data_IF_451423201323
#
_entry.id   IF_451423201323
#
_cell.length_a   1.000
_cell.length_b   1.000
_cell.length_c   1.000
_cell.angle_alpha   90.00
_cell.angle_beta   90.00
_cell.angle_gamma   90.00
#
_symmetry.space_group_name_H-M   'P 1'
#
loop_
_entity.id
_entity.type
_entity.pdbx_description
1 polymer ?
#
# COMPACT_ATOMS: atom_id res chain seq x y z
N UNK A 1 21.44 20.49 8.11
CA UNK A 1 21.59 19.59 9.47
C UNK A 1 22.74 18.82 9.84
N UNK A 2 23.42 19.21 11.25
CA UNK A 2 24.49 18.95 11.65
C UNK A 2 24.16 17.83 12.75
N UNK A 3 24.99 17.31 12.65
CA UNK A 3 26.18 16.09 13.95
C UNK A 3 25.72 16.59 14.95
N UNK A 4 24.69 16.53 16.02
CA UNK A 4 25.29 16.96 17.54
C UNK A 4 24.28 18.69 17.88
N UNK A 5 23.72 19.14 16.49
CA UNK A 5 23.27 20.11 16.41
C UNK A 5 21.46 20.30 16.01
N UNK A 6 21.37 18.38 16.09
CA UNK A 6 19.74 18.12 15.86
C UNK A 6 18.85 18.08 16.89
N UNK A 7 17.70 18.58 16.97
CA UNK A 7 16.69 18.18 18.11
C UNK A 7 16.71 16.66 18.67
N UNK A 8 17.24 15.50 18.23
CA UNK A 8 18.05 14.46 18.80
C UNK A 8 18.93 13.94 19.06
N UNK A 9 19.85 14.66 19.09
CA UNK A 9 21.36 14.63 19.81
C UNK A 9 21.67 14.14 20.95
N UNK A 10 20.47 14.60 21.15
CA UNK A 10 20.14 13.73 23.08
C UNK A 10 20.36 11.99 22.98
N UNK A 11 19.91 11.62 21.49
CA UNK A 11 20.43 10.04 21.63
C UNK A 11 21.06 10.27 20.25
N UNK A 12 22.49 10.24 20.80
CA UNK A 12 23.51 10.29 19.23
C UNK A 12 23.16 9.07 18.22
N UNK A 13 23.45 7.87 18.79
CA UNK A 13 23.07 6.94 17.82
C UNK A 13 21.67 6.56 16.87
N UNK A 14 20.76 6.84 17.20
CA UNK A 14 19.72 7.62 16.66
C UNK A 14 19.70 8.42 15.66
N UNK A 15 20.48 9.52 16.12
CA UNK A 15 21.20 10.86 15.31
C UNK A 15 21.83 10.03 14.05
N UNK A 16 23.11 9.85 14.12
CA UNK A 16 23.41 9.10 13.34
C UNK A 16 22.68 8.38 12.36
N UNK A 17 22.13 7.11 12.68
CA UNK A 17 21.01 6.44 11.66
C UNK A 17 20.33 7.75 10.94
N UNK A 18 19.75 8.51 11.35
CA UNK A 18 18.82 9.43 10.76
C UNK A 18 19.79 10.11 9.57
N UNK A 19 21.02 10.78 9.88
CA UNK A 19 21.64 11.97 9.01
C UNK A 19 22.32 10.77 8.27
N UNK A 20 22.43 9.85 7.95
CA UNK A 20 22.64 8.48 7.04
C UNK A 20 21.56 8.86 6.00
N UNK A 21 20.19 8.16 6.40
CA UNK A 21 18.95 8.51 5.83
C UNK A 21 18.97 9.51 4.83
N UNK A 22 19.08 11.20 5.32
CA UNK A 22 19.38 11.91 4.69
C UNK A 22 20.05 12.41 3.74
N UNK A 23 21.79 11.80 4.21
CA UNK A 23 22.94 12.26 3.07
C UNK A 23 23.13 10.98 2.18
N UNK A 24 22.57 9.61 2.49
CA UNK A 24 22.64 8.67 1.37
C UNK A 24 21.40 8.55 0.61
N UNK A 25 21.34 9.74 -0.61
CA UNK A 25 20.16 9.83 -1.50
C UNK A 25 20.57 8.19 -2.37
N UNK A 26 21.85 7.63 -2.77
CA UNK A 26 21.99 6.78 -3.81
C UNK A 26 21.63 4.75 -3.03
N UNK A 27 21.96 3.87 -3.56
CA UNK A 27 21.18 3.28 -3.45
C UNK A 27 23.13 1.99 -3.03
N UNK A 28 23.24 2.38 -1.81
CA UNK A 28 24.40 2.54 -1.17
C UNK A 28 24.54 0.63 0.01
N UNK A 29 25.38 0.61 0.04
CA UNK A 29 25.91 -0.57 1.05
C UNK A 29 25.12 -0.55 2.76
N UNK A 30 24.97 0.84 2.85
CA UNK A 30 23.63 1.21 3.78
C UNK A 30 22.73 0.79 3.81
N UNK A 31 21.60 1.16 2.44
CA UNK A 31 20.22 0.54 2.28
C UNK A 31 19.68 -1.08 1.86
N UNK A 32 21.04 -1.88 1.20
CA UNK A 32 21.63 -2.84 1.41
C UNK A 32 21.33 -3.84 2.70
N UNK A 33 21.44 -3.30 4.08
CA UNK A 33 21.24 -3.90 5.29
C UNK A 33 19.78 -4.90 5.65
N UNK A 34 19.88 -6.22 6.02
CA UNK A 34 18.61 -6.75 5.61
C UNK A 34 17.57 -6.17 6.77
N UNK A 35 18.10 -5.37 7.73
CA UNK A 35 16.96 -4.74 8.13
C UNK A 35 16.54 -3.49 7.74
N UNK A 36 17.02 -2.82 6.95
CA UNK A 36 16.43 -1.58 6.09
C UNK A 36 15.78 -2.29 4.32
N UNK A 37 16.39 -3.36 4.00
CA UNK A 37 16.06 -3.68 2.81
C UNK A 37 15.67 -5.34 2.68
N UNK A 38 14.19 -5.66 3.24
CA UNK A 38 13.97 -7.18 3.40
C UNK A 38 13.45 -7.25 1.42
N UNK A 39 13.35 -6.88 0.79
CA UNK A 39 12.88 -7.37 -0.34
C UNK A 39 14.13 -8.39 -0.92
N UNK A 40 15.58 -7.83 -0.85
CA UNK A 40 16.10 -9.01 -0.88
C UNK A 40 16.47 -10.24 -0.77
N UNK A 41 15.64 -10.33 0.31
CA UNK A 41 15.78 -11.67 1.64
C UNK A 41 14.14 -12.34 1.14
N UNK A 42 13.23 -12.07 -0.01
CA UNK A 42 11.70 -12.51 -0.09
C UNK A 42 12.07 -14.01 -0.43
N UNK A 43 12.76 -14.70 -0.76
CA UNK A 43 13.38 -16.23 -1.25
C UNK A 43 13.94 -16.75 0.02
N UNK A 44 13.98 -16.33 0.96
CA UNK A 44 14.41 -16.77 2.50
C UNK A 44 13.38 -17.12 3.45
N UNK A 45 12.35 -16.01 3.18
CA UNK A 45 10.61 -15.49 4.03
C UNK A 45 10.22 -16.91 4.01
N UNK A 46 9.66 -17.43 5.15
CA UNK A 46 8.77 -18.62 5.00
C UNK A 46 7.81 -18.83 4.25
N UNK A 47 7.27 -20.06 4.23
CA UNK A 47 6.19 -20.32 3.72
C UNK A 47 4.96 -20.18 4.48
N UNK A 48 4.41 -19.13 4.61
CA UNK A 48 2.82 -19.20 6.01
C UNK A 48 2.06 -18.31 5.31
N UNK A 49 1.20 -18.33 5.60
CA UNK A 49 -0.37 -17.96 5.43
C UNK A 49 -0.43 -16.43 6.17
N UNK A 50 -0.71 -15.20 5.14
CA UNK A 50 -0.27 -13.88 5.10
C UNK A 50 -1.36 -13.14 4.37
N UNK A 51 -1.75 -12.14 5.38
CA UNK A 51 -2.40 -10.72 4.64
C UNK A 51 -1.76 -9.53 4.83
N UNK A 52 -1.51 -8.78 3.40
CA UNK A 52 -0.95 -7.75 3.18
C UNK A 52 -2.06 -6.77 2.85
N UNK A 53 -1.81 -5.52 3.93
CA UNK A 53 -3.16 -4.36 3.72
C UNK A 53 -2.12 -3.45 4.04
N UNK A 54 -2.99 -2.13 3.18
CA UNK A 54 -2.29 -1.02 2.78
C UNK A 54 -3.61 -0.02 2.11
N UNK A 55 -3.04 1.15 1.68
CA UNK A 55 -3.80 2.10 1.32
C UNK A 55 -3.18 2.55 0.19
N UNK A 56 -3.86 3.57 -1.04
CA UNK A 56 -3.65 4.09 -2.16
C UNK A 56 -2.86 5.88 -1.54
N UNK A 57 -3.06 5.66 -0.08
CA UNK A 57 -2.27 7.29 -0.01
C UNK A 57 -0.93 6.98 1.48
N UNK A 58 -0.94 5.88 1.34
CA UNK A 58 -0.02 5.09 2.68
C UNK A 58 0.94 4.99 1.59
N UNK A 59 2.23 5.51 2.50
CA UNK A 59 3.77 5.59 2.06
C UNK A 59 4.21 4.14 1.73
N UNK A 60 3.55 3.10 2.08
CA UNK A 60 3.97 1.56 2.36
C UNK A 60 3.25 0.69 1.29
N UNK A 61 2.45 1.86 0.03
CA UNK A 61 1.36 0.98 -0.57
C UNK A 61 2.47 0.05 -1.42
N UNK A 62 3.40 0.63 -2.15
CA UNK A 62 4.51 -0.11 -2.62
C UNK A 62 5.02 -1.43 -2.26
N UNK A 63 5.96 -1.01 -1.61
CA UNK A 63 6.20 -1.97 -0.79
C UNK A 63 5.75 -3.05 -0.29
N UNK A 64 4.01 -2.88 0.16
CA UNK A 64 3.33 -4.27 0.84
C UNK A 64 2.83 -4.78 -0.49
N UNK A 65 2.42 -4.06 -1.71
CA UNK A 65 1.94 -5.20 -3.28
C UNK A 65 3.07 -5.69 -3.51
N UNK A 66 4.41 -5.08 -3.90
CA UNK A 66 5.41 -6.36 -4.32
C UNK A 66 5.76 -7.18 -3.80
N UNK A 67 6.08 -6.79 -2.24
CA UNK A 67 6.06 -8.09 -1.01
C UNK A 67 4.67 -9.39 -1.33
N UNK A 68 3.74 -8.86 -1.53
CA UNK A 68 2.37 -9.50 -1.95
C UNK A 68 2.28 -10.30 -3.22
N UNK A 69 3.50 -9.56 -4.13
CA UNK A 69 3.47 -10.43 -5.36
C UNK A 69 4.25 -10.91 -5.44
N UNK A 70 5.70 -11.17 -5.21
CA UNK A 70 6.67 -11.97 -4.53
C UNK A 70 6.20 -12.75 -3.84
N UNK A 71 5.65 -13.16 -2.96
CA UNK A 71 5.05 -14.24 -1.55
C UNK A 71 4.15 -14.70 -2.05
N UNK A 72 3.06 -13.90 -3.36
CA UNK A 72 1.85 -15.27 -4.53
C UNK A 72 2.54 -16.14 -4.80
N UNK A 73 3.74 -15.94 -5.79
CA UNK A 73 4.15 -16.24 -6.69
C UNK A 73 5.22 -17.46 -6.22
N UNK A 74 5.84 -17.26 -5.06
CA UNK A 74 6.39 -18.28 -4.06
C UNK A 74 5.78 -19.26 -3.18
N UNK A 75 4.90 -19.16 -2.68
CA UNK A 75 4.28 -19.71 -1.46
C UNK A 75 3.15 -20.31 -2.11
N UNK A 76 3.36 -21.85 -1.31
CA UNK A 76 2.28 -22.74 -1.32
C UNK A 76 1.02 -21.88 -0.62
N UNK A 77 1.31 -21.34 0.44
CA UNK A 77 0.12 -21.07 1.36
C UNK A 77 -0.66 -19.72 1.05
N UNK A 78 -1.76 -19.84 1.42
CA UNK A 78 -2.68 -18.45 1.37
C UNK A 78 -2.43 -17.41 1.23
N UNK A 79 -2.00 -16.39 0.52
CA UNK A 79 -1.43 -14.55 0.35
C UNK A 79 -2.59 -13.77 -0.01
N UNK A 80 -2.97 -13.17 1.16
CA UNK A 80 -3.93 -12.15 0.99
C UNK A 80 -3.33 -10.29 0.67
N UNK A 81 -4.23 -9.73 -0.49
CA UNK A 81 -3.98 -8.41 -0.55
C UNK A 81 -5.11 -7.77 -0.51
N UNK A 82 -4.82 -6.97 0.67
CA UNK A 82 -6.19 -5.53 0.64
C UNK A 82 -5.51 -4.00 0.77
N UNK A 83 -6.17 -3.38 -0.57
CA UNK A 83 -5.77 -2.27 -0.68
C UNK A 83 -6.54 -1.37 -0.84
N UNK A 84 -7.15 -0.51 0.01
CA UNK A 84 -8.40 0.38 0.68
C UNK A 84 -7.83 1.68 -0.57
N UNK A 85 -8.98 2.60 -0.17
CA UNK A 85 -8.24 4.20 -0.54
C UNK A 85 -7.80 5.39 1.01
N UNK A 86 -6.88 4.39 1.44
CA UNK A 86 -6.88 4.51 3.24
C UNK A 86 -5.32 5.67 3.22
N UNK A 87 -5.23 6.29 4.12
CA UNK A 87 -3.62 6.73 4.42
C UNK A 87 -3.20 5.59 5.56
N UNK A 88 -1.92 5.75 6.23
CA UNK A 88 -1.48 5.13 7.40
C UNK A 88 -1.94 4.74 8.41
N UNK A 89 -2.82 6.21 8.99
CA UNK A 89 -3.89 6.17 10.02
C UNK A 89 -4.89 5.65 9.78
N UNK A 90 -5.64 5.73 8.97
CA UNK A 90 -7.42 5.91 8.44
C UNK A 90 -8.05 4.84 9.19
N UNK A 91 -7.52 3.33 8.95
CA UNK A 91 -7.95 1.88 9.42
C UNK A 91 -7.66 2.16 11.34
N UNK A 92 -7.08 2.92 11.84
CA UNK A 92 -7.36 3.10 13.11
C UNK A 92 -8.48 3.51 13.78
N UNK A 93 -8.73 2.71 15.28
CA UNK A 93 -9.68 3.56 16.03
C UNK A 93 -11.25 3.30 15.41
N UNK A 94 -11.26 4.22 15.06
CA UNK A 94 -12.98 4.59 14.55
C UNK A 94 -12.86 4.38 13.45
N UNK A 95 -11.94 4.19 12.72
CA UNK A 95 -11.53 3.97 11.38
C UNK A 95 -12.26 5.51 10.40
N UNK A 96 -12.15 5.73 9.33
CA UNK A 96 -12.52 6.82 8.14
C UNK A 96 -13.01 6.35 6.86
N UNK A 97 -14.34 7.16 6.44
CA UNK A 97 -14.86 6.69 4.76
C UNK A 97 -13.78 7.94 3.80
N UNK A 98 -12.97 8.51 4.79
CA UNK A 98 -12.29 9.96 4.49
C UNK A 98 -11.00 9.87 4.15
N UNK A 99 -9.91 10.08 3.07
CA UNK A 99 -8.67 10.95 3.07
C UNK A 99 -8.60 12.09 3.32
N UNK A 100 -8.47 13.41 4.04
CA UNK A 100 -8.44 14.75 3.92
C UNK A 100 -9.61 14.91 3.59
N UNK A 101 -9.71 15.64 2.21
CA UNK A 101 -10.86 16.29 1.58
C UNK A 101 -11.73 15.33 0.32
N UNK A 102 -11.52 14.12 0.67
CA UNK A 102 -11.87 13.30 -0.71
C UNK A 102 -12.25 12.14 1.01
N UNK A 103 -13.99 12.16 0.04
CA UNK A 103 -15.00 11.43 0.76
C UNK A 103 -15.13 9.44 -0.17
N UNK A 104 -14.86 8.51 0.71
CA UNK A 104 -14.93 7.61 -0.43
C UNK A 104 -15.99 6.53 0.01
N UNK A 105 -17.12 6.87 0.97
CA UNK A 105 -18.05 6.20 1.47
C UNK A 105 -17.67 5.36 2.83
N UNK A 106 -18.91 5.01 3.23
CA UNK A 106 -19.07 3.97 4.44
C UNK A 106 -18.56 2.42 4.04
N UNK A 107 -18.54 2.45 2.98
CA UNK A 107 -17.66 1.04 2.36
C UNK A 107 -16.08 0.56 2.89
N UNK A 108 -15.41 1.82 3.26
CA UNK A 108 -14.21 1.62 3.33
C UNK A 108 -13.78 2.03 4.52
N UNK A 109 -14.99 2.55 5.69
CA UNK A 109 -15.02 2.49 7.10
C UNK A 109 -14.16 1.59 7.81
N UNK A 110 -12.99 0.99 7.80
CA UNK A 110 -12.44 -0.03 8.48
C UNK A 110 -11.77 0.81 9.64
N UNK A 111 -12.30 0.53 10.58
CA UNK A 111 -12.03 0.98 12.15
C UNK A 111 -11.42 -0.43 12.33
N UNK A 112 -10.71 -0.22 14.05
CA UNK A 112 -10.06 -1.10 14.82
C UNK A 112 -11.39 -2.41 14.80
N UNK A 113 -12.60 -2.08 14.74
CA UNK A 113 -14.05 -3.28 14.60
C UNK A 113 -13.99 -3.96 13.67
N UNK A 114 -13.76 -3.52 12.49
CA UNK A 114 -13.86 -4.27 11.20
C UNK A 114 -12.31 -5.22 10.80
N UNK A 115 -11.39 -4.46 11.34
CA UNK A 115 -10.09 -4.92 10.54
C UNK A 115 -9.79 -6.02 12.06
N UNK A 116 -10.09 -5.80 13.10
CA UNK A 116 -10.00 -6.90 13.98
C UNK A 116 -10.68 -8.03 13.60
N UNK A 117 -12.58 -7.95 13.42
CA UNK A 117 -12.95 -9.00 12.51
C UNK A 117 -11.78 -9.86 11.43
N UNK A 118 -11.37 -8.90 10.85
CA UNK A 118 -10.65 -9.79 9.56
C UNK A 118 -9.48 -10.55 10.53
N UNK A 119 -8.82 -10.26 11.15
CA UNK A 119 -7.60 -10.54 11.81
C UNK A 119 -7.78 -11.77 12.45
N UNK A 120 -9.23 -11.89 13.13
CA UNK A 120 -9.84 -12.55 14.10
C UNK A 120 -10.42 -13.82 13.56
N UNK A 121 -10.82 -14.27 11.72
CA UNK A 121 -11.16 -14.80 11.39
C UNK A 121 -9.93 -16.14 10.91
N UNK A 122 -8.66 -14.75 10.38
CA UNK A 122 -7.30 -14.85 9.78
C UNK A 122 -6.55 -16.04 11.02
N UNK A 123 -6.40 -15.34 11.92
CA UNK A 123 -5.88 -16.06 13.02
C UNK A 123 -6.90 -17.35 13.88
N UNK A 124 -8.18 -17.36 13.79
CA UNK A 124 -8.50 -18.17 14.29
C UNK A 124 -8.13 -19.55 13.13
N UNK A 125 -8.29 -19.57 11.83
CA UNK A 125 -8.10 -20.40 10.99
C UNK A 125 -6.75 -21.01 10.92
N UNK A 126 -5.83 -20.05 11.06
CA UNK A 126 -4.40 -20.41 11.16
C UNK A 126 -3.70 -20.75 12.28
N UNK A 127 -4.13 -20.42 13.46
CA UNK A 127 -3.64 -20.94 14.64
C UNK A 127 -4.47 -21.89 15.81
N UNK A 128 -5.49 -21.83 15.30
CA UNK A 128 -6.29 -22.34 15.70
C UNK A 128 -6.83 -23.77 15.31
N UNK A 129 -7.02 -23.99 14.09
CA UNK A 129 -7.77 -24.45 12.96
C UNK A 129 -9.53 -24.52 13.01
N UNK A 130 -10.09 -23.44 13.34
CA UNK A 130 -11.34 -23.10 13.42
C UNK A 130 -11.59 -22.29 11.80
N UNK A 131 -12.56 -23.41 11.19
CA UNK A 131 -13.20 -22.94 9.91
C UNK A 131 -13.87 -21.83 10.20
N UNK A 132 -13.17 -20.93 9.66
CA UNK A 132 -14.01 -19.53 9.73
C UNK A 132 -14.42 -18.88 7.90
N UNK A 133 -13.94 -19.78 7.11
CA UNK A 133 -14.50 -19.46 5.77
C UNK A 133 -13.06 -18.62 4.72
N UNK A 134 -12.20 -18.40 5.57
CA UNK A 134 -11.28 -17.13 5.10
C UNK A 134 -10.43 -17.73 4.10
N UNK A 135 -10.23 -19.23 3.47
CA UNK A 135 -10.16 -19.59 2.51
C UNK A 135 -11.12 -19.38 1.15
N UNK A 136 -12.06 -19.12 1.23
CA UNK A 136 -13.25 -18.33 0.05
C UNK A 136 -13.04 -17.37 -0.18
N UNK A 137 -12.34 -16.57 0.49
CA UNK A 137 -12.43 -15.14 0.72
C UNK A 137 -11.36 -14.69 -1.09
N UNK A 138 -11.59 -13.97 -1.56
CA UNK A 138 -10.17 -13.49 -2.52
C UNK A 138 -8.99 -12.77 -2.18
N UNK A 139 -8.23 -13.73 -3.11
CA UNK A 139 -6.54 -13.57 -2.76
C UNK A 139 -6.80 -11.85 -2.91
N UNK A 140 -7.27 -11.23 -3.75
CA UNK A 140 -6.75 -9.46 -3.69
C UNK A 140 -7.97 -8.99 -3.59
N UNK A 141 -8.40 -7.95 -2.82
CA UNK A 141 -8.90 -6.71 -2.62
C UNK A 141 -8.87 -5.69 -2.88
N UNK A 142 -9.22 -4.64 -4.02
CA UNK A 142 -8.88 -3.72 -4.13
C UNK A 142 -9.83 -2.64 -4.15
N UNK A 143 -9.40 -1.66 -3.63
CA UNK A 143 -10.69 -0.31 -3.80
C UNK A 143 -10.19 0.32 -4.96
N UNK A 144 -11.19 0.35 -6.50
CA UNK A 144 -10.81 1.11 -7.31
C UNK A 144 -11.52 2.47 -7.19
N UNK A 145 -10.67 3.34 -7.83
CA UNK A 145 -10.66 4.55 -7.40
C UNK A 145 -11.53 5.22 -8.20
N UNK A 146 -12.69 6.32 -8.43
CA UNK A 146 -13.79 6.79 -9.29
C UNK A 146 -13.72 8.23 -9.35
N UNK A 147 -14.45 8.44 -10.43
CA UNK A 147 -14.16 9.99 -10.92
C UNK A 147 -15.00 11.17 -9.99
N UNK A 148 -15.81 10.49 -9.21
CA UNK A 148 -17.12 11.34 -8.40
C UNK A 148 -17.83 11.74 -9.85
N UNK A 149 -18.74 12.72 -8.83
CA UNK A 149 -19.46 13.59 -9.73
C UNK A 149 -19.67 15.10 -9.25
N UNK A 150 -18.49 15.06 -8.75
CA UNK A 150 -17.83 16.77 -8.41
C UNK A 150 -18.73 17.54 -7.27
N UNK A 151 -19.99 17.11 -6.41
CA UNK A 151 -20.98 17.08 -5.27
C UNK A 151 -20.04 16.76 -3.87
N UNK A 152 -20.20 17.41 -2.66
CA UNK A 152 -19.46 17.77 -1.77
C UNK A 152 -20.26 17.08 -0.33
N UNK A 153 -19.64 16.38 0.52
CA UNK A 153 -20.80 16.06 1.60
C UNK A 153 -20.79 17.17 2.82
N UNK A 154 -21.54 17.41 4.02
CA UNK A 154 -21.91 18.29 4.80
C UNK A 154 -20.31 18.90 5.11
N UNK A 155 -19.29 17.86 5.58
CA UNK A 155 -17.94 18.62 6.16
C UNK A 155 -17.17 19.35 4.73
N UNK A 156 -17.94 19.43 3.15
CA UNK A 156 -17.06 20.13 2.57
C UNK A 156 -16.04 19.04 1.48
N UNK A 157 -16.32 17.76 1.75
CA UNK A 157 -15.49 16.71 1.20
C UNK A 157 -15.92 16.77 -0.02
N UNK A 158 -15.39 16.35 -1.09
CA UNK A 158 -14.98 16.10 -2.54
C UNK A 158 -15.39 14.50 -2.13
N UNK A 159 -16.64 13.83 -2.72
CA UNK A 159 -17.17 12.23 -3.46
C UNK A 159 -16.22 12.04 -4.22
N UNK A 160 -15.53 10.86 -4.31
CA UNK A 160 -15.13 10.58 -4.98
C UNK A 160 -15.12 9.59 -5.64
N UNK A 161 -16.55 8.67 -5.28
CA UNK A 161 -17.04 7.74 -5.97
C UNK A 161 -15.62 6.22 -5.73
N UNK A 162 -15.84 5.12 -6.69
CA UNK A 162 -14.84 3.79 -6.14
C UNK A 162 -15.95 2.87 -5.55
N UNK A 163 -14.93 1.58 -5.47
CA UNK A 163 -15.74 0.40 -5.48
C UNK A 163 -15.06 -0.66 -5.04
N UNK A 164 -15.01 -1.27 -4.47
CA UNK A 164 -14.07 -2.55 -3.94
C UNK A 164 -14.58 -3.96 -5.08
N UNK A 165 -13.10 -4.36 -5.56
CA UNK A 165 -13.44 -4.67 -6.36
C UNK A 165 -12.51 -6.15 -5.92
N UNK A 166 -12.99 -7.46 -6.17
CA UNK A 166 -11.98 -8.90 -6.03
C UNK A 166 -11.39 -9.25 -6.96
N UNK A 167 -10.00 -9.77 -7.31
CA UNK A 167 -9.20 -9.92 -8.50
C UNK A 167 -8.32 -11.49 -7.58
N UNK A 168 -8.21 -11.95 -9.17
CA UNK A 168 -7.31 -13.88 -9.01
C UNK A 168 -5.53 -13.07 -8.54
N UNK A 169 -5.34 -11.72 -8.79
CA UNK A 169 -3.57 -11.81 -8.55
C UNK A 169 -3.37 -10.23 -8.74
N UNK A 170 -1.81 -10.17 -8.08
CA UNK A 170 -1.89 -8.77 -8.52
C UNK A 170 -0.02 -8.44 -8.50
N UNK A 171 0.80 -8.75 -9.23
CA UNK A 171 -0.08 -7.03 -10.43
C UNK A 171 -1.12 -7.99 -11.61
N UNK A 172 -2.10 -7.14 -12.28
CA UNK A 172 -3.13 -7.51 -12.93
C UNK A 172 -2.74 -7.89 -14.36
N UNK A 173 -2.67 -9.24 -14.41
CA UNK A 173 -2.68 -10.04 -15.51
C UNK A 173 -3.26 -9.41 -16.83
N UNK A 174 -4.02 -8.60 -17.19
CA UNK A 174 -4.23 -8.53 -18.16
C UNK A 174 -4.12 -6.87 -18.17
N UNK A 175 -3.30 -6.11 -17.00
CA UNK A 175 -2.92 -5.12 -17.32
C UNK A 175 -1.81 -5.11 -18.50
N UNK A 176 -1.99 -3.79 -19.35
CA UNK A 176 -0.99 -3.68 -20.47
C UNK A 176 0.03 -2.55 -19.95
N UNK A 177 1.03 -2.52 -19.90
CA UNK A 177 2.22 -1.44 -20.00
C UNK A 177 2.01 -0.34 -21.19
N UNK A 178 1.74 0.84 -21.14
CA UNK A 178 1.30 1.74 -22.29
C UNK A 178 2.19 3.17 -21.39
N UNK A 179 3.04 3.11 -22.79
CA UNK A 179 3.71 4.48 -22.50
C UNK A 179 2.92 5.84 -23.36
N UNK A 180 2.48 6.63 -22.42
CA UNK A 180 2.51 8.18 -22.61
C UNK A 180 3.31 9.42 -22.60
N UNK A 181 3.36 10.16 -23.70
CA UNK A 181 4.44 11.61 -24.20
C UNK A 181 3.35 12.37 -23.65
N UNK A 182 4.03 13.04 -23.32
CA UNK A 182 4.12 14.84 -23.31
C UNK A 182 4.09 15.15 -24.51
N UNK A 183 3.08 16.19 -25.47
CA UNK A 183 3.43 16.75 -26.12
C UNK A 183 3.76 18.11 -26.29
N UNK A 184 3.89 18.67 -27.37
CA UNK A 184 4.07 20.40 -27.49
C UNK A 184 2.62 20.93 -27.87
N UNK A 185 2.24 21.45 -26.78
CA UNK A 185 1.22 22.49 -26.37
C UNK A 185 0.34 21.70 -25.22
N UNK A 186 0.90 21.00 -24.18
CA UNK A 186 -0.08 20.07 -22.82
C UNK A 186 -0.49 18.59 -23.53
N UNK A 187 -0.55 18.41 -24.72
CA UNK A 187 -1.17 17.13 -24.61
C UNK A 187 -0.24 15.95 -24.29
N UNK A 188 -1.35 14.55 -24.23
CA UNK A 188 -0.41 12.77 -23.84
C UNK A 188 -0.91 12.65 -24.28
N UNK A 189 -0.03 11.56 -25.15
CA UNK A 189 -0.38 10.57 -26.21
C UNK A 189 0.83 9.60 -26.28
N UNK A 190 0.31 8.58 -26.89
CA UNK A 190 0.88 7.26 -26.97
C UNK A 190 2.24 6.94 -28.09
N UNK A 191 1.93 8.05 -29.02
CA UNK A 191 3.08 8.42 -29.91
C UNK A 191 4.15 9.30 -29.52
N UNK A 192 5.31 9.05 -29.74
CA UNK A 192 6.55 9.64 -29.69
C UNK A 192 6.26 11.25 -30.01
N UNK A 193 6.34 12.40 -29.42
CA UNK A 193 6.86 13.56 -30.14
C UNK A 193 7.83 13.40 -31.24
N UNK A 194 7.69 13.88 -32.49
CA UNK A 194 9.11 14.29 -33.36
C UNK A 194 9.56 15.04 -33.49
N UNK A 195 9.73 15.56 -32.30
CA UNK A 195 10.84 16.56 -32.15
C UNK A 195 10.92 16.91 -30.15
N UNK A 196 11.58 17.16 -29.93
CA UNK A 196 11.98 17.39 -28.02
C UNK A 196 12.20 19.10 -28.43
N UNK A 197 11.54 20.05 -28.94
CA UNK A 197 11.94 21.36 -28.79
C UNK A 197 10.64 21.80 -27.83
#
# INVERSE_FOLDING_TARGET
>A
FKEGETPIAVVPNLEKVLMHYYRDGMYTDFWKQESLNHAQHYDRMADIPAVYSSGWYDPFAAETSEQFAHMAAKNTTPQRLILGPWNHVSMRGKGASHVGDVEFGESVNWGDRVLNQERFRWFDRWLKDIDTGVEDDEPVRIFVMGGGGGDFDEAGRIHHGGTWRAEEEWPLSRAVETSFYLQHGGGLETAKPSSLE
#
